data_IF_910694094817
#
_entry.id   IF_910694094817
#
_cell.length_a   1.000
_cell.length_b   1.000
_cell.length_c   1.000
_cell.angle_alpha   90.00
_cell.angle_beta   90.00
_cell.angle_gamma   90.00
#
_symmetry.space_group_name_H-M   'P 1'
#
loop_
_entity.id
_entity.type
_entity.pdbx_description
1 polymer ?
#
# COMPACT_ATOMS: atom_id res chain seq x y z
N UNK A 1 7.34 -1.03 -6.49
CA UNK A 1 6.40 -1.67 -6.09
C UNK A 1 6.75 -2.88 -5.80
N UNK A 2 6.24 -3.49 -4.48
CA UNK A 2 6.84 -4.80 -4.48
C UNK A 2 6.18 -5.48 -3.37
N UNK A 3 5.78 -6.79 -3.19
CA UNK A 3 5.16 -7.48 -1.76
C UNK A 3 6.72 -8.30 -1.45
N UNK A 4 7.09 -8.22 -0.20
CA UNK A 4 8.07 -9.01 0.13
C UNK A 4 7.96 -9.44 1.64
N UNK A 5 7.87 -10.85 1.44
CA UNK A 5 7.99 -12.02 2.38
C UNK A 5 9.27 -11.96 3.36
N UNK A 6 10.14 -11.88 2.66
CA UNK A 6 11.64 -11.81 2.82
C UNK A 6 12.35 -11.48 4.12
N UNK A 7 11.78 -10.19 4.35
CA UNK A 7 12.04 -9.33 5.96
C UNK A 7 12.05 -9.62 6.86
N UNK A 8 13.63 -9.48 7.79
CA UNK A 8 13.65 -9.95 8.86
C UNK A 8 12.59 -9.45 9.85
N UNK A 9 11.99 -10.23 10.91
CA UNK A 9 11.33 -9.64 12.18
C UNK A 9 10.10 -8.80 11.63
N UNK A 10 9.54 -8.87 10.85
CA UNK A 10 8.50 -8.09 9.90
C UNK A 10 6.87 -8.29 10.29
N UNK A 11 6.07 -7.86 11.04
CA UNK A 11 4.56 -8.52 10.79
C UNK A 11 4.03 -9.54 9.56
N UNK A 12 4.38 -9.19 8.37
CA UNK A 12 4.14 -9.44 7.65
C UNK A 12 4.71 -10.40 6.70
N UNK A 13 5.96 -11.08 7.71
CA UNK A 13 7.11 -11.66 6.65
C UNK A 13 6.65 -13.16 7.34
N UNK A 14 7.54 -14.59 6.20
CA UNK A 14 7.00 -15.82 6.47
C UNK A 14 8.16 -16.17 6.06
N UNK A 15 8.54 -17.44 6.73
CA UNK A 15 9.58 -17.89 6.03
C UNK A 15 8.90 -19.11 4.98
N UNK A 16 7.74 -19.52 5.23
CA UNK A 16 7.33 -20.29 3.67
C UNK A 16 5.78 -19.99 4.00
N UNK A 17 5.03 -19.79 2.73
CA UNK A 17 3.29 -19.47 2.83
C UNK A 17 3.11 -20.25 3.13
N UNK A 18 1.75 -20.59 3.04
CA UNK A 18 0.52 -21.95 4.14
C UNK A 18 0.21 -22.99 2.88
N UNK A 19 1.20 -23.11 2.06
CA UNK A 19 1.20 -24.00 0.45
C UNK A 19 2.61 -24.29 1.17
N UNK A 20 3.43 -24.36 1.64
CA UNK A 20 5.26 -24.49 1.77
C UNK A 20 6.07 -23.74 0.85
N UNK A 21 5.53 -22.81 0.26
CA UNK A 21 6.40 -21.97 -0.78
C UNK A 21 7.36 -21.27 0.10
N UNK A 22 8.69 -21.18 -0.32
CA UNK A 22 9.51 -20.10 -0.09
C UNK A 22 8.90 -18.90 -0.09
N UNK A 23 8.49 -17.62 0.91
CA UNK A 23 8.68 -16.35 0.12
C UNK A 23 9.98 -15.51 -0.67
N UNK A 24 9.30 -14.50 -1.10
CA UNK A 24 10.24 -13.99 -1.91
C UNK A 24 10.06 -12.56 -2.01
N UNK A 25 10.47 -11.49 -2.67
CA UNK A 25 10.86 -10.16 -2.81
C UNK A 25 9.87 -10.09 -4.32
N UNK A 26 8.45 -10.00 -4.18
CA UNK A 26 7.90 -9.96 -5.78
C UNK A 26 7.24 -8.31 -6.57
N UNK A 27 8.27 -8.61 -7.46
CA UNK A 27 7.93 -7.06 -8.05
C UNK A 27 6.28 -6.93 -8.83
N UNK A 28 5.58 -6.01 -8.44
CA UNK A 28 4.82 -5.89 -8.62
C UNK A 28 4.45 -4.95 -9.43
N UNK A 29 5.07 -3.87 -9.50
CA UNK A 29 5.38 -2.65 -10.39
C UNK A 29 6.31 -1.59 -10.85
N UNK A 30 7.25 -1.59 -12.04
CA UNK A 30 8.46 -1.54 -12.06
C UNK A 30 8.39 -0.27 -12.74
N UNK A 31 8.51 1.14 -12.51
CA UNK A 31 9.01 2.09 -13.64
C UNK A 31 7.25 2.04 -13.93
N UNK A 32 6.48 2.27 -12.84
CA UNK A 32 4.99 2.51 -13.40
C UNK A 32 4.53 1.26 -14.63
N UNK A 33 4.96 0.23 -14.58
CA UNK A 33 4.57 -0.82 -15.64
C UNK A 33 4.41 -2.33 -15.00
N UNK A 34 3.29 -2.62 -14.99
CA UNK A 34 2.69 -3.99 -14.03
C UNK A 34 3.91 -5.14 -14.73
N UNK A 35 4.49 -5.77 -13.50
CA UNK A 35 5.37 -7.00 -14.09
C UNK A 35 5.16 -7.93 -13.79
N UNK A 36 4.07 -8.10 -12.72
CA UNK A 36 3.41 -9.64 -12.35
C UNK A 36 2.10 -8.95 -11.00
N UNK A 37 1.94 -10.45 -10.73
CA UNK A 37 0.63 -10.47 -9.77
C UNK A 37 1.32 -11.94 -8.52
N UNK A 38 0.75 -11.47 -7.45
CA UNK A 38 1.18 -12.47 -6.26
C UNK A 38 0.31 -13.73 -6.73
N UNK A 39 1.10 -14.70 -6.67
CA UNK A 39 0.15 -16.64 -6.47
C UNK A 39 0.27 -17.53 -5.26
N UNK A 40 -0.85 -17.95 -5.49
CA UNK A 40 -0.82 -19.31 -4.40
C UNK A 40 -0.58 -20.39 -5.36
N UNK A 41 -0.75 -21.27 -5.43
CA UNK A 41 -0.36 -22.34 -6.16
C UNK A 41 -1.58 -23.35 -7.58
N UNK A 42 -2.77 -22.73 -6.75
CA UNK A 42 -4.02 -23.01 -7.70
C UNK A 42 -3.95 -22.04 -9.04
N UNK A 43 -3.94 -20.94 -8.96
CA UNK A 43 -3.71 -19.68 -9.43
C UNK A 43 -2.04 -19.64 -10.32
N UNK A 44 -1.27 -19.34 -10.17
CA UNK A 44 0.02 -20.02 -10.60
C UNK A 44 -0.30 -20.91 -11.66
N UNK A 45 -0.29 -22.12 -11.44
CA UNK A 45 -1.12 -22.97 -12.38
C UNK A 45 -2.11 -22.64 -13.64
N UNK A 46 -3.14 -22.10 -12.97
CA UNK A 46 -4.34 -21.75 -14.11
C UNK A 46 -3.63 -20.70 -15.27
N UNK A 47 -2.92 -19.98 -14.58
CA UNK A 47 -1.99 -18.06 -15.47
C UNK A 47 -0.96 -18.73 -16.18
N UNK A 48 -0.01 -20.08 -15.82
CA UNK A 48 0.95 -20.34 -16.20
C UNK A 48 2.58 -19.83 -16.03
N UNK A 49 1.89 -19.36 -14.40
CA UNK A 49 2.78 -18.69 -13.78
C UNK A 49 3.63 -19.31 -12.58
N UNK A 50 4.65 -19.00 -12.30
CA UNK A 50 5.71 -19.46 -11.02
C UNK A 50 4.82 -19.17 -9.81
N UNK A 51 4.79 -19.80 -8.77
CA UNK A 51 4.13 -19.93 -7.35
C UNK A 51 4.97 -18.55 -6.49
N UNK A 52 4.16 -17.91 -5.67
CA UNK A 52 5.37 -16.67 -5.55
C UNK A 52 5.66 -16.07 -3.75
N UNK A 53 5.45 -17.59 -3.08
CA UNK A 53 5.08 -17.31 -1.67
C UNK A 53 3.81 -16.49 -1.12
N UNK A 54 2.85 -16.53 -2.02
CA UNK A 54 1.73 -15.61 -1.64
C UNK A 54 0.46 -16.54 -1.02
N UNK A 55 0.16 -17.63 -1.00
CA UNK A 55 -0.72 -18.63 -0.75
C UNK A 55 -0.72 -18.77 0.75
N UNK A 56 -1.40 -17.85 0.92
CA UNK A 56 -1.73 -18.00 2.94
C UNK A 56 -3.49 -17.83 3.23
N UNK A 57 -3.71 -18.81 4.16
CA UNK A 57 -5.07 -18.61 4.77
C UNK A 57 -5.22 -18.63 6.16
N UNK A 58 -6.19 -17.99 6.96
CA UNK A 58 -6.07 -17.58 8.41
C UNK A 58 -5.66 -18.71 9.52
N UNK A 59 -6.19 -19.82 9.06
CA UNK A 59 -6.23 -21.00 9.84
C UNK A 59 -6.21 -22.72 9.05
N UNK A 60 -6.08 -23.13 10.19
CA UNK A 60 -6.01 -25.01 9.48
C UNK A 60 -7.61 -25.00 8.66
N UNK A 61 -8.64 -24.30 9.08
CA UNK A 61 -9.97 -24.27 9.00
C UNK A 61 -10.89 -23.42 7.07
N UNK A 62 -9.72 -22.88 6.77
CA UNK A 62 -9.65 -21.75 5.72
C UNK A 62 -8.55 -22.01 4.52
N UNK A 63 -9.55 -22.04 3.09
CA UNK A 63 -8.78 -22.35 2.10
C UNK A 63 -7.79 -21.46 1.72
N UNK A 64 -6.42 -21.45 1.51
CA UNK A 64 -5.81 -20.80 1.07
C UNK A 64 -5.90 -19.63 -0.35
N UNK A 65 -5.43 -18.58 -0.85
CA UNK A 65 -5.75 -17.69 -1.40
C UNK A 65 -4.55 -17.17 -1.74
N UNK A 66 -4.13 -16.03 -2.87
CA UNK A 66 -3.54 -15.09 -2.97
C UNK A 66 -3.33 -14.08 -1.93
N UNK A 67 -2.55 -13.66 -1.16
CA UNK A 67 -2.21 -12.85 -0.26
C UNK A 67 -0.72 -11.98 -0.34
N UNK A 68 -1.35 -10.47 0.40
CA UNK A 68 0.46 -9.92 0.52
C UNK A 68 0.90 -10.50 1.74
N UNK A 69 2.11 -9.76 1.62
CA UNK A 69 3.03 -10.05 2.88
C UNK A 69 3.43 -8.84 3.74
N UNK A 70 4.67 -8.13 3.23
CA UNK A 70 5.01 -6.46 2.88
C UNK A 70 4.86 -5.94 2.13
N UNK A 71 3.69 -5.06 1.62
CA UNK A 71 3.40 -4.37 0.27
C UNK A 71 4.33 -2.86 0.61
N UNK A 72 5.08 -2.44 -0.48
CA UNK A 72 5.22 -0.96 -0.41
C UNK A 72 6.19 -0.46 -1.96
N UNK A 73 5.78 0.75 -1.51
CA UNK A 73 6.69 1.36 -2.49
C UNK A 73 8.31 1.79 -2.48
N UNK A 74 9.14 1.46 -3.44
CA UNK A 74 11.08 1.44 -3.35
C UNK A 74 10.88 3.20 -2.66
N UNK A 75 11.97 3.67 -2.01
CA UNK A 75 12.45 5.03 -2.37
C UNK A 75 12.95 5.50 -3.59
N UNK A 76 12.35 7.12 -3.80
CA UNK A 76 12.91 7.79 -4.79
C UNK A 76 14.43 8.78 -4.36
N UNK A 77 14.92 9.69 -4.67
CA UNK A 77 15.58 10.62 -4.86
C UNK A 77 15.35 11.41 -3.74
N UNK A 78 14.34 12.33 -3.66
CA UNK A 78 13.19 13.08 -3.40
C UNK A 78 13.51 13.84 -1.95
N UNK A 79 13.97 14.97 -1.46
CA UNK A 79 13.99 15.48 0.38
C UNK A 79 12.26 15.13 0.44
N UNK A 80 12.08 14.58 1.20
CA UNK A 80 10.38 14.86 1.92
C UNK A 80 9.97 16.40 2.04
N UNK A 81 11.08 17.12 2.59
CA UNK A 81 10.46 18.62 2.92
C UNK A 81 10.35 19.44 1.29
N UNK A 82 11.35 18.62 0.44
CA UNK A 82 10.98 19.41 -0.78
C UNK A 82 9.73 19.41 -1.25
N UNK A 83 9.26 17.88 -1.05
CA UNK A 83 8.29 17.40 -1.56
C UNK A 83 6.92 18.60 -1.03
N UNK A 84 6.77 18.54 0.35
CA UNK A 84 5.94 19.11 0.73
C UNK A 84 5.91 20.76 0.41
N UNK A 85 7.43 21.53 0.25
CA UNK A 85 7.58 23.02 -0.03
C UNK A 85 7.22 23.06 -1.49
N UNK A 86 6.83 21.47 -2.74
CA UNK A 86 6.41 22.18 -3.78
C UNK A 86 4.93 22.04 -4.26
N UNK A 87 4.08 21.85 -3.13
CA UNK A 87 2.42 22.22 -2.48
C UNK A 87 2.10 23.10 -2.68
N UNK A 88 1.43 23.87 -3.84
CA UNK A 88 0.99 25.77 -3.07
C UNK A 88 -0.10 25.50 -2.20
N UNK A 89 -1.21 24.11 -2.31
CA UNK A 89 -1.93 23.96 -1.34
C UNK A 89 -2.31 22.23 -1.54
N UNK A 90 -2.44 21.60 -0.50
CA UNK A 90 -2.98 20.64 -0.41
C UNK A 90 -3.05 20.09 0.80
N UNK A 91 -3.14 18.61 1.36
CA UNK A 91 -3.06 18.00 2.47
C UNK A 91 -2.07 17.36 2.74
N UNK A 92 -1.11 17.27 3.79
CA UNK A 92 -0.50 16.52 4.18
C UNK A 92 -0.69 15.53 5.06
N UNK A 93 -1.47 14.40 4.39
CA UNK A 93 -2.02 12.99 5.33
C UNK A 93 -0.68 12.30 5.93
N UNK A 94 -0.51 12.22 7.52
CA UNK A 94 0.30 11.78 8.22
C UNK A 94 0.34 10.12 8.61
N UNK A 95 -0.87 9.75 9.00
CA UNK A 95 -1.16 9.10 9.33
C UNK A 95 -2.83 8.16 8.64
N UNK A 96 -3.03 7.10 8.87
CA UNK A 96 -4.08 6.62 8.05
C UNK A 96 -4.75 5.03 9.64
N UNK A 97 -6.08 5.41 9.53
CA UNK A 97 -6.56 4.36 10.28
C UNK A 97 -7.12 3.16 9.49
N UNK A 98 -7.61 2.83 8.16
CA UNK A 98 -7.37 2.00 7.58
C UNK A 98 -8.51 1.89 5.95
N UNK A 99 -9.01 1.39 5.16
CA UNK A 99 -9.15 1.80 4.01
C UNK A 99 -9.82 0.56 3.32
N UNK A 100 -10.48 0.45 2.23
CA UNK A 100 -11.26 -0.06 1.33
C UNK A 100 -11.34 0.01 0.04
N UNK A 101 -11.03 -1.25 -1.20
CA UNK A 101 -11.22 -1.14 -2.17
C UNK A 101 -12.15 -2.24 -2.67
N UNK A 102 -12.50 -1.08 -4.08
CA UNK A 102 -13.05 -2.19 -5.43
C UNK A 102 -12.64 -2.42 -6.17
N UNK A 103 -12.22 -3.87 -6.40
CA UNK A 103 -10.75 -4.36 -7.30
C UNK A 103 -11.66 -4.34 -8.49
N UNK A 104 -12.83 -4.56 -8.74
CA UNK A 104 -13.50 -4.23 -9.89
C UNK A 104 -13.77 -3.37 -10.55
N UNK A 105 -14.33 -2.30 -10.02
CA UNK A 105 -14.33 -0.93 -10.50
C UNK A 105 -12.65 0.16 -9.63
N UNK A 106 -11.60 -0.57 -9.17
CA UNK A 106 -10.94 0.00 -8.89
C UNK A 106 -10.47 0.77 -8.14
N UNK A 107 -12.03 1.71 -7.50
CA UNK A 107 -12.33 2.51 -6.61
C UNK A 107 -11.09 2.08 -5.09
N UNK A 108 -10.94 2.89 -4.35
CA UNK A 108 -10.53 3.10 -3.49
C UNK A 108 -10.63 4.20 -2.37
N UNK A 109 -11.19 3.84 -0.89
CA UNK A 109 -11.09 4.48 0.17
C UNK A 109 -10.14 4.54 1.26
N UNK A 110 -9.66 5.83 2.00
CA UNK A 110 -8.79 5.73 2.99
C UNK A 110 -8.77 6.38 3.55
N UNK A 111 -9.16 6.33 5.19
CA UNK A 111 -9.27 7.84 6.34
C UNK A 111 -8.13 8.04 6.71
N UNK A 112 -7.72 9.42 6.41
CA UNK A 112 -6.78 10.02 7.09
C UNK A 112 -7.41 10.13 9.32
N UNK A 113 -6.11 9.54 9.60
CA UNK A 113 -6.24 9.52 11.24
C UNK A 113 -5.21 10.93 11.67
N UNK A 114 -4.68 10.99 10.90
CA UNK A 114 -3.43 12.52 10.86
C UNK A 114 -3.09 13.58 10.06
N UNK A 115 -3.96 14.73 9.69
CA UNK A 115 -3.45 15.21 8.58
C UNK A 115 -3.55 16.66 8.26
N UNK A 116 -3.09 17.70 7.88
CA UNK A 116 -2.77 19.09 8.31
C UNK A 116 -2.87 19.43 6.35
N UNK A 117 -3.23 20.36 7.08
CA UNK A 117 -3.42 21.74 5.28
C UNK A 117 -1.87 22.14 4.95
N UNK A 118 -1.42 21.89 3.89
CA UNK A 118 -0.08 22.45 3.12
C UNK A 118 -1.15 24.09 2.30
N UNK A 119 -0.26 24.98 2.98
CA UNK A 119 -0.44 26.20 1.89
C UNK A 119 0.96 26.66 2.02
N UNK A 120 1.08 27.46 0.57
CA UNK A 120 2.71 27.88 0.43
C UNK A 120 3.71 26.86 0.78
N UNK A 121 3.66 25.86 -0.09
CA UNK A 121 4.42 24.69 0.47
C UNK A 121 5.02 24.82 2.43
N UNK A 122 3.98 24.67 2.89
CA UNK A 122 4.20 24.69 4.50
C UNK A 122 2.98 23.95 5.23
N UNK A 123 3.42 23.11 6.48
CA UNK A 123 2.60 22.38 6.70
C UNK A 123 1.55 23.59 7.99
N UNK A 124 0.43 23.87 7.78
CA UNK A 124 -0.03 24.52 8.28
C UNK A 124 -1.34 23.79 9.63
N UNK A 125 -2.16 24.13 9.72
CA UNK A 125 -3.31 23.39 11.22
C UNK A 125 -3.64 22.08 10.10
N UNK A 126 -3.49 21.40 11.40
CA UNK A 126 -4.01 20.65 11.51
C UNK A 126 -6.26 20.15 11.03
N UNK A 127 -6.47 18.99 10.14
CA UNK A 127 -7.74 19.01 9.65
C UNK A 127 -8.44 17.97 10.44
N UNK A 128 -9.61 17.73 10.58
CA UNK A 128 -10.23 16.94 10.87
C UNK A 128 -10.57 15.85 10.08
N UNK A 129 -10.61 13.97 10.37
CA UNK A 129 -10.18 13.11 9.49
C UNK A 129 -10.62 13.30 8.28
N UNK A 130 -10.24 13.03 6.96
CA UNK A 130 -10.73 13.48 5.62
C UNK A 130 -10.75 11.59 5.15
N UNK A 131 -11.79 11.50 4.08
CA UNK A 131 -11.64 10.54 3.02
C UNK A 131 -11.12 10.78 2.28
N UNK A 132 -10.19 9.87 1.58
CA UNK A 132 -9.50 9.98 0.81
C UNK A 132 -10.07 9.21 -0.65
N UNK A 133 -10.75 9.31 -1.61
CA UNK A 133 -11.41 8.81 -2.46
C UNK A 133 -10.56 8.97 -4.29
N UNK A 134 -10.51 7.26 -4.32
CA UNK A 134 -9.31 7.76 -5.90
C UNK A 134 -9.94 6.28 -6.91
N UNK A 135 -9.08 6.29 -8.16
CA UNK A 135 -8.91 5.25 -8.57
C UNK A 135 -7.67 4.79 -8.98
N UNK A 136 -7.53 3.53 -8.00
CA UNK A 136 -6.00 3.03 -7.80
C UNK A 136 -5.01 2.74 -9.08
N UNK A 137 -5.77 2.57 -10.19
CA UNK A 137 -4.63 2.81 -11.71
C UNK A 137 -4.40 4.03 -11.89
N UNK A 138 -5.61 4.43 -12.00
CA UNK A 138 -5.40 5.98 -12.05
C UNK A 138 -4.65 7.41 -11.22
N UNK A 139 -4.91 7.23 -10.08
CA UNK A 139 -4.07 7.40 -9.09
C UNK A 139 -2.29 7.07 -8.92
N UNK A 140 -2.01 5.86 -9.50
CA UNK A 140 -0.37 5.69 -9.60
C UNK A 140 -0.13 6.61 -10.49
N UNK A 141 -0.90 7.18 -11.45
CA UNK A 141 -0.17 7.59 -12.69
C UNK A 141 -0.11 9.09 -12.81
N UNK A 142 -0.67 9.76 -11.39
CA UNK A 142 -0.75 11.11 -10.60
C UNK A 142 0.60 11.06 -9.69
N UNK A 143 1.04 10.13 -9.51
CA UNK A 143 2.57 9.97 -8.41
C UNK A 143 3.98 10.79 -8.95
N UNK A 144 3.93 12.27 -8.76
CA UNK A 144 5.03 13.08 -9.56
C UNK A 144 5.89 13.00 -8.21
N UNK A 145 6.16 12.60 -7.43
CA UNK A 145 7.52 13.20 -6.74
C UNK A 145 7.56 12.03 -5.40
N UNK A 146 8.80 10.95 -5.47
CA UNK A 146 9.17 9.84 -4.17
C UNK A 146 10.08 10.73 -3.60
N UNK A 147 9.69 10.20 -2.51
CA UNK A 147 10.79 10.68 -1.45
C UNK A 147 12.01 9.44 -1.07
N UNK A 148 12.56 9.90 -0.19
CA UNK A 148 14.05 9.27 -0.14
C UNK A 148 13.81 8.51 1.61
N UNK A 149 13.11 8.88 1.99
CA UNK A 149 12.36 7.92 3.65
C UNK A 149 11.67 6.75 3.87
N UNK A 150 11.85 5.86 3.04
CA UNK A 150 11.03 4.65 3.12
C UNK A 150 10.79 4.26 4.56
N UNK A 151 10.07 4.26 5.30
CA UNK A 151 9.10 3.38 6.10
C UNK A 151 7.91 2.44 5.73
N UNK A 152 8.29 1.53 6.65
CA UNK A 152 7.07 0.41 6.53
C UNK A 152 6.45 0.93 8.25
N UNK A 153 5.25 0.58 8.45
CA UNK A 153 4.55 0.14 9.40
C UNK A 153 4.77 -0.46 10.61
N UNK A 154 4.58 -0.07 12.26
CA UNK A 154 4.60 -0.47 13.45
C UNK A 154 4.65 -1.74 14.06
N UNK A 155 4.17 -2.29 12.38
CA UNK A 155 3.35 -3.92 12.88
C UNK A 155 2.04 -4.27 13.27
N UNK A 156 1.21 -2.85 12.70
CA UNK A 156 -0.11 -3.01 13.01
C UNK A 156 -1.48 -3.22 11.86
N UNK A 157 -0.50 -3.56 10.70
CA UNK A 157 -1.39 -4.13 9.60
C UNK A 157 -2.39 -5.23 9.85
N UNK A 158 -3.40 -5.33 9.81
CA UNK A 158 -4.67 -6.64 9.38
C UNK A 158 -5.43 -6.74 8.12
N UNK A 159 -4.85 -7.76 7.33
CA UNK A 159 -5.76 -7.32 5.48
C UNK A 159 -6.80 -8.28 6.10
N UNK A 160 -8.45 -7.82 5.70
CA UNK A 160 -9.42 -8.97 5.27
C UNK A 160 -9.95 -9.05 3.84
N UNK A 161 -10.21 -10.18 3.52
CA UNK A 161 -10.52 -11.07 2.27
C UNK A 161 -11.27 -12.48 2.20
N UNK A 162 -12.09 -12.35 1.62
CA UNK A 162 -13.08 -13.46 1.83
C UNK A 162 -13.40 -13.77 3.23
N UNK A 163 -13.39 -13.27 4.15
CA UNK A 163 -13.85 -13.54 6.07
C UNK A 163 -12.57 -13.42 6.38
N UNK A 164 -11.29 -13.91 5.47
CA UNK A 164 -10.40 -14.30 6.36
C UNK A 164 -9.17 -12.92 6.63
N UNK A 165 -8.94 -12.85 8.11
CA UNK A 165 -7.92 -11.70 8.50
C UNK A 165 -6.07 -12.50 8.85
N UNK A 166 -5.46 -11.92 7.93
CA UNK A 166 -4.11 -12.42 8.03
C UNK A 166 -3.08 -11.13 8.40
N UNK A 167 -1.92 -11.15 8.91
CA UNK A 167 -0.60 -10.43 9.79
C UNK A 167 -0.05 -9.93 8.14
N UNK A 168 -0.50 -8.13 7.60
CA UNK A 168 0.42 -7.80 6.79
C UNK A 168 1.02 -6.49 6.83
N UNK A 169 2.03 -6.21 6.55
CA UNK A 169 2.95 -4.81 6.46
C UNK A 169 2.51 -3.83 5.18
N UNK A 170 2.81 -2.68 5.69
CA UNK A 170 2.80 -1.91 4.33
C UNK A 170 3.81 -0.87 4.46
N UNK A 171 4.31 0.05 3.54
CA UNK A 171 5.34 0.94 3.75
C UNK A 171 5.50 1.86 2.21
N UNK A 172 6.00 3.17 2.31
CA UNK A 172 6.10 3.89 1.35
C UNK A 172 6.81 5.14 1.45
N UNK A 173 8.00 5.84 0.79
CA UNK A 173 8.64 6.70 1.48
C UNK A 173 6.96 8.37 1.48
N UNK A 174 7.92 9.41 1.87
CA UNK A 174 7.00 10.10 1.65
C UNK A 174 6.64 10.74 0.15
N UNK A 175 5.54 10.75 -0.42
CA UNK A 175 5.05 10.81 -1.80
C UNK A 175 3.99 11.68 -1.82
N UNK A 176 3.74 12.47 -3.37
CA UNK A 176 3.05 13.58 -3.87
C UNK A 176 2.30 12.87 -4.87
N UNK A 177 0.63 12.91 -4.74
CA UNK A 177 -0.19 12.96 -5.60
C UNK A 177 -1.08 14.04 -6.31
N UNK A 178 -0.66 14.17 -7.28
CA UNK A 178 -1.40 15.08 -7.84
C UNK A 178 -2.96 15.06 -8.40
N UNK A 179 -3.84 15.71 -7.54
CA UNK A 179 -5.12 15.76 -8.29
C UNK A 179 -6.23 14.48 -7.36
N UNK A 180 -5.98 14.27 -6.06
CA UNK A 180 -6.68 13.12 -5.40
C UNK A 180 -8.16 13.98 -4.50
N UNK A 181 -9.43 13.26 -4.94
CA UNK A 181 -10.13 13.94 -4.18
C UNK A 181 -10.43 13.71 -2.18
N UNK A 182 -10.27 14.97 -1.97
CA UNK A 182 -10.60 14.76 -0.37
C UNK A 182 -11.92 15.21 0.37
N UNK A 183 -12.53 13.92 0.82
CA UNK A 183 -13.78 14.18 1.75
C UNK A 183 -13.65 14.53 3.16
N UNK A 184 -13.72 15.87 2.74
CA UNK A 184 -13.61 16.98 3.86
C UNK A 184 -15.03 18.02 4.13
N UNK A 185 -15.44 18.57 5.11
CA UNK A 185 -15.96 19.61 4.77
C UNK A 185 -15.38 21.30 5.16
N UNK A 186 -16.32 22.22 4.30
CA UNK A 186 -15.36 23.26 4.19
C UNK A 186 -15.62 24.19 5.59
N UNK A 187 -16.01 23.38 6.93
CA UNK A 187 -15.80 24.09 7.92
C UNK A 187 -15.09 23.46 9.18
#
# INVERSE_FOLDING_TARGET
MVDDGTLPGRRGSLNIDDEGTPTQCTRLIEDGILTGYMQDRLNARLMGMPATGNGRRESYAHLPMPRMTNTYMLAGERDPEEIIASVPKGLYAVNFGGGQVDITSGKFTFSASEAYLIEDGKIGRPVKGATLIGNGPDVLTRVSMIGNDLQLDDGIGTCGKEGQSVPVGVGQPTLRIDGLTVGGTST
#
